data_IF_969186229789
#
_entry.id   IF_969186229789
#
_cell.length_a   1.000
_cell.length_b   1.000
_cell.length_c   1.000
_cell.angle_alpha   90.00
_cell.angle_beta   90.00
_cell.angle_gamma   90.00
#
_symmetry.space_group_name_H-M   'P 1'
#
loop_
_entity.id
_entity.type
_entity.pdbx_description
1 polymer ?
#
# COMPACT_ATOMS: atom_id res chain seq x y z
N UNK A 1 -28.46 -6.51 14.67
CA UNK A 1 -28.53 -7.17 13.53
C UNK A 1 -29.20 -6.52 12.55
N UNK A 2 -27.53 -5.68 11.48
CA UNK A 2 -28.31 -4.96 10.31
C UNK A 2 -28.28 -6.18 9.77
N UNK A 3 -30.13 -6.78 9.50
CA UNK A 3 -30.40 -7.30 8.34
C UNK A 3 -29.95 -7.03 6.78
N UNK A 4 -29.01 -7.69 5.98
CA UNK A 4 -29.57 -7.47 4.35
C UNK A 4 -30.77 -8.37 4.01
N UNK A 5 -31.42 -7.66 2.93
CA UNK A 5 -32.45 -7.96 2.63
C UNK A 5 -31.79 -8.14 1.10
N UNK A 6 -32.21 -9.22 0.41
CA UNK A 6 -31.69 -9.58 -0.69
C UNK A 6 -33.27 -9.25 -1.96
N UNK A 7 -33.32 -8.06 -2.15
CA UNK A 7 -34.41 -7.69 -2.92
C UNK A 7 -34.39 -8.41 -4.75
N UNK A 8 -35.18 -8.11 -5.77
CA UNK A 8 -34.92 -8.59 -6.88
C UNK A 8 -33.60 -8.52 -7.03
N UNK A 9 -33.21 -9.50 -8.38
CA UNK A 9 -31.95 -10.32 -8.60
C UNK A 9 -30.86 -8.47 -8.48
N UNK A 10 -29.79 -8.89 -7.93
CA UNK A 10 -28.74 -7.86 -7.43
C UNK A 10 -29.38 -6.40 -6.76
N UNK A 11 -30.16 -6.52 -6.21
CA UNK A 11 -30.14 -5.58 -5.68
C UNK A 11 -29.97 -6.02 -4.10
N UNK A 12 -29.27 -5.09 -3.05
CA UNK A 12 -28.79 -5.14 -1.85
C UNK A 12 -28.97 -4.02 -0.71
N UNK A 13 -29.71 -4.16 0.33
CA UNK A 13 -29.98 -3.01 1.17
C UNK A 13 -29.51 -3.45 2.30
N UNK A 14 -28.95 -2.26 3.10
CA UNK A 14 -28.08 -2.50 4.39
C UNK A 14 -28.87 -1.01 5.18
N UNK A 15 -30.01 -1.75 6.27
CA UNK A 15 -30.40 -1.07 7.13
C UNK A 15 -30.22 -0.46 8.51
N UNK A 16 -29.94 0.67 8.81
CA UNK A 16 -29.58 1.22 9.87
C UNK A 16 -27.97 1.30 10.16
N UNK A 17 -26.99 1.07 9.05
CA UNK A 17 -25.76 0.86 9.06
C UNK A 17 -24.91 1.91 9.36
N UNK A 18 -23.93 2.37 10.25
CA UNK A 18 -23.29 3.58 10.67
C UNK A 18 -22.16 3.48 9.59
N UNK A 19 -22.15 4.67 8.95
CA UNK A 19 -21.20 4.97 7.76
C UNK A 19 -20.26 6.49 8.44
N UNK A 20 -19.15 6.10 9.02
CA UNK A 20 -18.43 7.58 9.74
C UNK A 20 -18.00 8.05 8.63
N UNK A 21 -17.72 7.51 7.35
CA UNK A 21 -16.73 8.11 6.68
C UNK A 21 -18.05 9.70 5.81
N UNK A 22 -19.46 9.24 6.30
CA UNK A 22 -20.84 10.37 6.13
C UNK A 22 -20.78 11.14 7.41
N UNK A 23 -21.04 10.86 8.11
CA UNK A 23 -21.30 11.03 9.24
C UNK A 23 -21.23 10.34 10.33
N UNK A 24 -20.09 10.24 11.42
CA UNK A 24 -20.13 9.41 12.46
C UNK A 24 -21.09 9.37 13.64
N UNK A 25 -22.22 10.57 13.84
CA UNK A 25 -23.52 10.46 14.80
C UNK A 25 -24.29 9.65 14.23
N UNK A 26 -24.23 8.93 12.76
CA UNK A 26 -25.67 8.69 12.52
C UNK A 26 -25.62 7.23 11.57
N UNK A 27 -26.80 7.02 11.37
CA UNK A 27 -27.11 5.55 10.73
C UNK A 27 -27.75 5.97 9.10
N UNK A 28 -27.98 4.94 8.32
CA UNK A 28 -28.10 5.14 7.21
C UNK A 28 -28.38 4.05 6.95
N UNK A 29 -29.23 4.19 5.68
CA UNK A 29 -29.96 2.85 4.73
C UNK A 29 -29.09 2.97 3.30
N UNK A 30 -28.58 2.35 3.40
CA UNK A 30 -27.55 2.01 1.66
C UNK A 30 -28.26 0.76 1.09
N UNK A 31 -28.87 1.41 -0.14
CA UNK A 31 -28.80 0.32 -1.41
C UNK A 31 -27.82 0.43 -2.38
N UNK A 32 -27.64 -1.22 -3.16
CA UNK A 32 -26.51 -0.90 -4.14
C UNK A 32 -27.60 -1.81 -5.25
N UNK A 33 -27.52 -1.49 -6.52
CA UNK A 33 -27.85 -1.93 -7.90
C UNK A 33 -26.99 -2.00 -8.86
N UNK A 34 -27.07 -2.90 -9.45
CA UNK A 34 -26.41 -3.12 -11.05
C UNK A 34 -24.75 -2.35 -10.45
N UNK A 35 -23.98 -2.83 -9.53
CA UNK A 35 -22.62 -2.45 -9.27
C UNK A 35 -22.81 -1.04 -8.80
N UNK A 36 -23.61 -0.28 -8.94
CA UNK A 36 -23.23 1.18 -8.14
C UNK A 36 -24.39 1.32 -6.96
N UNK A 37 -23.93 2.36 -5.79
CA UNK A 37 -24.90 2.70 -4.94
C UNK A 37 -25.91 3.62 -5.48
N UNK A 38 -27.41 3.22 -5.37
CA UNK A 38 -28.76 3.50 -5.29
C UNK A 38 -29.23 4.16 -4.71
N UNK A 39 -28.62 4.20 -3.29
CA UNK A 39 -29.50 5.17 -2.11
C UNK A 39 -28.54 4.64 -1.20
N UNK A 40 -28.42 6.18 -0.54
CA UNK A 40 -27.50 6.71 0.89
C UNK A 40 -28.11 7.56 1.32
N UNK A 41 -29.56 7.02 2.40
CA UNK A 41 -30.03 8.01 3.34
C UNK A 41 -30.09 7.87 4.37
N UNK A 42 -29.95 8.88 5.06
CA UNK A 42 -29.11 9.29 6.60
C UNK A 42 -30.91 8.67 7.31
N UNK A 43 -31.06 8.00 8.42
CA UNK A 43 -32.21 7.54 9.33
C UNK A 43 -32.25 7.97 10.29
N UNK A 44 -31.02 8.26 11.18
CA UNK A 44 -31.29 8.51 12.08
C UNK A 44 -29.71 8.58 12.95
N UNK A 45 -30.07 9.20 14.66
CA UNK A 45 -28.41 8.54 15.21
C UNK A 45 -28.22 7.51 15.50
N UNK A 46 -26.57 7.30 15.49
CA UNK A 46 -26.24 6.37 15.69
C UNK A 46 -26.14 6.08 17.59
N UNK A 47 -26.69 4.83 17.59
CA UNK A 47 -26.65 4.74 18.89
C UNK A 47 -26.23 3.05 19.46
N UNK A 48 -24.98 2.80 18.71
CA UNK A 48 -24.34 1.57 18.67
C UNK A 48 -24.10 1.10 17.38
N UNK A 49 -24.11 -0.56 17.18
CA UNK A 49 -23.82 -1.01 16.13
C UNK A 49 -22.69 -1.94 16.16
N UNK A 50 -22.69 -3.49 15.75
CA UNK A 50 -21.75 -4.12 15.76
C UNK A 50 -20.87 -3.86 14.19
N UNK A 51 -21.45 -3.04 13.14
CA UNK A 51 -20.38 -3.06 11.93
C UNK A 51 -20.14 -1.61 11.52
N UNK A 52 -19.85 -1.11 10.45
CA UNK A 52 -19.88 0.65 9.85
C UNK A 52 -19.54 0.17 8.46
N UNK A 53 -19.83 0.32 7.76
CA UNK A 53 -19.48 0.46 6.14
C UNK A 53 -18.52 1.57 5.71
N UNK A 54 -18.06 1.17 5.33
CA UNK A 54 -16.52 2.14 4.87
C UNK A 54 -16.22 2.01 3.45
N UNK A 55 -15.43 2.61 2.64
CA UNK A 55 -15.29 1.99 0.71
C UNK A 55 -13.87 1.52 1.37
N UNK A 56 -13.94 0.70 0.35
CA UNK A 56 -13.13 -0.07 0.08
C UNK A 56 -11.10 0.18 0.49
N UNK A 57 -10.56 -0.51 1.43
CA UNK A 57 -9.32 -0.24 1.84
C UNK A 57 -8.40 0.25 0.21
N UNK A 58 -7.47 1.60 0.30
CA UNK A 58 -6.51 1.77 -0.16
C UNK A 58 -5.13 1.72 0.19
N UNK A 59 -4.30 0.78 -0.29
CA UNK A 59 -2.46 0.49 -0.54
C UNK A 59 -2.24 1.60 -1.14
N UNK A 60 -1.67 2.60 -0.57
CA UNK A 60 -1.07 4.22 -0.91
C UNK A 60 0.55 3.81 -1.10
N UNK A 61 1.41 2.38 -0.80
CA UNK A 61 2.70 2.16 -0.99
C UNK A 61 2.70 0.96 -1.25
N UNK A 62 2.86 0.01 -2.18
CA UNK A 62 3.38 -1.18 -2.75
C UNK A 62 4.44 -1.40 -4.06
N UNK A 63 4.77 -2.75 -3.92
CA UNK A 63 5.95 -2.97 -5.11
C UNK A 63 5.26 -4.52 -5.70
N UNK A 64 3.77 -4.47 -6.36
CA UNK A 64 3.38 -5.51 -6.73
C UNK A 64 3.95 -6.84 -7.46
N UNK A 65 5.96 -6.56 -7.77
CA UNK A 65 5.93 -7.04 -8.77
C UNK A 65 7.74 -7.58 -7.95
N UNK A 66 7.66 -6.90 -6.28
CA UNK A 66 8.67 -7.45 -5.78
C UNK A 66 8.09 -8.73 -4.54
N UNK A 67 9.74 -9.50 -4.45
CA UNK A 67 9.59 -10.64 -3.39
C UNK A 67 9.07 -10.30 -1.92
N UNK A 68 7.54 -10.16 -1.68
CA UNK A 68 7.71 -9.95 -0.08
C UNK A 68 7.80 -10.93 0.22
N UNK A 69 8.26 -12.33 -0.08
CA UNK A 69 8.31 -13.03 0.36
C UNK A 69 9.82 -13.76 1.20
N UNK A 70 10.18 -14.22 2.29
CA UNK A 70 12.09 -14.23 2.58
C UNK A 70 12.49 -15.26 2.37
N UNK A 71 11.85 -16.06 0.73
CA UNK A 71 12.77 -16.93 0.61
C UNK A 71 12.64 -16.42 -1.23
N UNK A 72 13.24 -14.99 -1.22
CA UNK A 72 12.85 -13.87 -2.09
C UNK A 72 11.83 -14.91 -3.64
N UNK A 73 11.13 -15.50 -3.18
CA UNK A 73 10.15 -15.85 -4.51
C UNK A 73 8.65 -14.87 -4.47
N UNK A 74 9.17 -14.25 -6.16
CA UNK A 74 8.04 -13.16 -6.52
C UNK A 74 6.71 -13.90 -7.10
N UNK A 75 5.56 -13.90 -6.30
CA UNK A 75 4.25 -14.07 -6.70
C UNK A 75 3.77 -13.54 -8.23
N UNK A 76 3.67 -14.36 -8.39
CA UNK A 76 2.40 -14.38 -9.48
C UNK A 76 1.39 -13.20 -9.17
N UNK A 77 0.72 -12.23 -10.12
CA UNK A 77 0.23 -11.27 -9.79
C UNK A 77 -1.20 -11.04 -10.22
N UNK A 78 -1.61 -12.65 -10.64
CA UNK A 78 -2.96 -12.69 -10.33
C UNK A 78 -3.05 -13.65 -8.75
N UNK A 79 -2.18 -13.83 -8.25
CA UNK A 79 -2.14 -14.28 -6.69
C UNK A 79 -2.11 -13.13 -5.73
N UNK A 80 -0.85 -12.09 -6.21
CA UNK A 80 -1.28 -10.80 -5.22
C UNK A 80 -2.19 -10.18 -5.64
N UNK A 81 -3.20 -9.95 -6.22
CA UNK A 81 -4.93 -9.44 -6.89
C UNK A 81 -5.23 -10.12 -5.43
N UNK A 82 -5.48 -11.49 -5.55
CA UNK A 82 -6.35 -11.76 -4.76
C UNK A 82 -6.11 -11.59 -3.03
N UNK A 83 -5.16 -11.83 -2.97
CA UNK A 83 -4.31 -11.64 -1.40
C UNK A 83 -5.18 -9.63 -1.12
N UNK A 84 -4.98 -8.83 -2.11
CA UNK A 84 -5.66 -7.41 -1.94
C UNK A 84 -6.89 -7.87 -1.50
N UNK A 85 -7.22 -8.30 -2.57
CA UNK A 85 -8.95 -8.53 -2.14
C UNK A 85 -9.45 -9.41 -0.63
N UNK A 86 -8.66 -10.52 -0.69
CA UNK A 86 -9.02 -11.26 0.51
C UNK A 86 -8.95 -10.67 2.21
N UNK A 87 -8.29 -9.43 1.91
CA UNK A 87 -8.13 -8.08 3.24
C UNK A 87 -8.95 -7.20 2.83
N UNK A 88 -9.85 -7.09 2.09
CA UNK A 88 -10.00 -5.96 1.70
C UNK A 88 -9.72 -4.85 0.72
N UNK A 89 -8.84 -4.72 0.40
CA UNK A 89 -8.09 -4.22 -0.43
C UNK A 89 -8.30 -4.07 -1.97
N UNK A 90 -8.77 -2.95 -2.34
CA UNK A 90 -10.16 -2.11 -3.47
C UNK A 90 -8.94 -2.03 -4.67
N UNK A 91 -8.14 -1.30 -3.77
CA UNK A 91 -7.37 0.10 -4.61
C UNK A 91 -6.03 -0.19 -4.59
N UNK A 92 -4.75 0.55 -5.59
CA UNK A 92 -3.11 -0.17 -5.02
C UNK A 92 -2.50 0.58 -5.68
N UNK A 93 -1.79 1.43 -4.99
CA UNK A 93 -0.72 2.18 -5.65
C UNK A 93 0.76 1.41 -5.95
N UNK A 94 1.26 1.27 -6.58
CA UNK A 94 2.40 0.66 -7.26
C UNK A 94 3.91 1.25 -7.69
N UNK A 95 4.45 1.61 -6.45
CA UNK A 95 5.57 2.51 -6.49
C UNK A 95 6.60 1.76 -7.45
N UNK A 96 7.11 0.98 -8.09
CA UNK A 96 7.62 0.89 -9.22
C UNK A 96 7.70 -0.61 -8.78
N UNK A 97 6.89 -1.13 -10.39
CA UNK A 97 7.43 -2.60 -10.86
C UNK A 97 8.10 -3.06 -12.48
N UNK A 98 8.35 -4.12 -12.19
CA UNK A 98 8.46 -4.41 -13.58
C UNK A 98 7.35 -4.67 -14.85
N UNK A 99 7.21 -4.07 -16.14
CA UNK A 99 6.61 -4.28 -16.89
C UNK A 99 5.53 -5.10 -16.93
N UNK A 100 6.03 -6.05 -17.07
CA UNK A 100 5.31 -7.70 -17.39
C UNK A 100 4.23 -7.48 -15.95
N UNK A 101 4.20 -6.97 -14.82
CA UNK A 101 3.24 -6.91 -13.80
C UNK A 101 1.98 -6.62 -14.13
N UNK A 102 2.04 -5.34 -14.83
CA UNK A 102 1.02 -4.55 -15.36
C UNK A 102 -0.06 -5.36 -16.52
N UNK A 103 0.71 -5.99 -17.27
CA UNK A 103 0.20 -6.64 -18.28
C UNK A 103 -0.33 -8.00 -17.27
N UNK A 104 0.78 -8.48 -16.81
CA UNK A 104 -0.13 -9.96 -15.87
C UNK A 104 -1.58 -9.36 -15.41
N UNK A 105 -1.30 -8.09 -14.57
CA UNK A 105 -2.49 -8.13 -13.65
C UNK A 105 -3.90 -7.28 -14.44
N UNK A 106 -3.62 -6.88 -15.53
CA UNK A 106 -4.55 -6.73 -16.71
C UNK A 106 -5.28 -7.86 -17.16
N UNK A 107 -4.28 -9.00 -17.47
CA UNK A 107 -4.70 -9.99 -18.17
C UNK A 107 -5.49 -10.94 -17.08
N UNK A 108 -4.73 -10.84 -16.09
CA UNK A 108 -5.56 -11.73 -14.68
C UNK A 108 -6.79 -11.00 -14.98
N UNK A 109 -7.16 -9.97 -14.59
CA UNK A 109 -8.62 -9.08 -14.55
C UNK A 109 -9.78 -9.46 -15.69
N UNK A 110 -9.10 -9.88 -16.59
CA UNK A 110 -10.02 -10.51 -17.60
C UNK A 110 -10.22 -12.04 -17.62
N UNK A 111 -9.00 -12.58 -17.09
CA UNK A 111 -9.52 -14.04 -17.25
C UNK A 111 -10.84 -14.52 -15.83
N UNK A 112 -10.17 -13.74 -14.47
CA UNK A 112 -10.88 -13.76 -13.23
C UNK A 112 -12.48 -13.91 -13.51
N UNK A 113 -12.94 -14.68 -12.60
CA UNK A 113 -14.22 -14.57 -12.41
C UNK A 113 -14.34 -14.07 -10.90
N UNK A 114 -13.67 -13.27 -10.31
CA UNK A 114 -13.42 -12.44 -9.10
C UNK A 114 -13.43 -10.97 -10.08
N UNK A 115 -13.59 -9.54 -9.05
CA UNK A 115 -13.74 -8.15 -9.61
C UNK A 115 -12.01 -8.57 -8.84
N UNK A 116 -11.25 -7.51 -9.76
CA UNK A 116 -9.54 -7.23 -9.30
C UNK A 116 -9.52 -5.75 -8.74
N UNK A 117 -8.84 -5.97 -7.38
CA UNK A 117 -8.64 -4.81 -7.48
C UNK A 117 -8.09 -3.63 -8.44
N UNK A 118 -8.26 -2.35 -8.35
CA UNK A 118 -7.84 -1.23 -9.55
C UNK A 118 -6.63 -0.42 -8.74
N UNK A 119 -5.47 -0.56 -10.07
CA UNK A 119 -4.25 -0.37 -9.95
C UNK A 119 -3.89 0.49 -10.60
N UNK A 120 -2.94 1.70 -9.95
CA UNK A 120 -2.42 2.58 -10.28
C UNK A 120 -1.04 2.77 -10.26
N UNK A 121 0.46 3.08 -11.16
CA UNK A 121 1.73 2.53 -11.52
C UNK A 121 2.22 3.32 -11.86
N UNK A 122 3.60 3.98 -11.30
CA UNK A 122 4.28 4.64 -11.51
C UNK A 122 5.41 4.24 -13.04
N UNK A 123 5.30 2.95 -13.27
CA UNK A 123 6.52 1.90 -14.08
C UNK A 123 7.53 2.18 -13.43
N UNK A 124 8.95 2.34 -14.25
CA UNK A 124 10.15 2.30 -13.93
C UNK A 124 10.08 3.54 -12.90
N UNK A 125 10.78 3.32 -11.35
CA UNK A 125 11.30 4.37 -10.80
C UNK A 125 12.38 5.42 -11.54
N UNK A 126 12.80 6.37 -10.54
CA UNK A 126 13.92 6.85 -11.29
C UNK A 126 15.37 7.22 -10.06
N UNK A 127 16.24 7.00 -10.43
CA UNK A 127 17.14 7.21 -9.53
C UNK A 127 18.63 7.55 -10.45
N UNK A 128 19.57 7.74 -9.07
CA UNK A 128 21.02 8.38 -9.71
C UNK A 128 21.59 7.34 -10.71
N UNK A 129 22.65 8.07 -11.19
CA UNK A 129 23.59 7.05 -11.68
C UNK A 129 24.64 6.27 -10.60
N UNK A 130 25.35 5.57 -11.04
CA UNK A 130 26.68 4.84 -10.64
C UNK A 130 27.18 6.22 -10.44
N UNK A 131 28.06 5.99 -8.98
CA UNK A 131 29.13 7.46 -8.95
C UNK A 131 30.74 6.88 -9.39
N UNK A 132 31.47 8.10 -9.03
CA UNK A 132 32.85 7.46 -8.72
C UNK A 132 33.41 6.35 -8.57
N UNK A 133 32.59 6.51 -7.20
CA UNK A 133 33.11 5.05 -6.09
C UNK A 133 32.29 3.69 -5.86
N UNK A 134 31.73 3.65 -7.38
CA UNK A 134 30.82 2.45 -7.86
C UNK A 134 29.51 1.89 -7.36
N UNK A 135 28.98 3.50 -6.38
CA UNK A 135 27.79 3.50 -5.58
C UNK A 135 26.61 3.24 -6.77
N UNK A 136 25.49 2.39 -6.73
CA UNK A 136 24.66 2.80 -7.44
C UNK A 136 23.07 3.55 -7.16
N UNK A 137 22.87 4.15 -7.82
CA UNK A 137 21.44 4.74 -6.80
C UNK A 137 20.36 3.77 -6.29
N UNK A 138 20.16 4.11 -5.11
CA UNK A 138 19.30 3.11 -4.03
C UNK A 138 19.70 1.77 -3.79
N UNK A 139 20.74 1.21 -4.16
CA UNK A 139 21.35 0.06 -3.97
C UNK A 139 20.95 -0.77 -4.83
N UNK A 140 20.69 -0.36 -6.33
CA UNK A 140 19.68 -1.42 -7.26
C UNK A 140 20.76 -2.11 -7.52
N UNK A 141 20.50 -3.27 -7.49
CA UNK A 141 21.49 -4.33 -8.53
C UNK A 141 20.12 -4.65 -9.84
N UNK A 142 21.01 -4.55 -11.26
CA UNK A 142 20.52 -4.94 -12.30
C UNK A 142 20.35 -6.47 -12.96
N UNK A 143 18.94 -6.71 -13.26
CA UNK A 143 18.31 -5.69 -14.17
C UNK A 143 17.08 -5.15 -12.74
N UNK A 144 16.46 -4.44 -12.76
CA UNK A 144 16.04 -3.54 -11.74
C UNK A 144 15.05 -2.69 -12.55
N UNK A 145 13.53 -2.67 -12.11
CA UNK A 145 12.83 -1.63 -12.78
C UNK A 145 12.95 0.19 -12.29
N UNK A 146 13.91 0.57 -12.97
CA UNK A 146 14.39 2.00 -12.59
C UNK A 146 14.95 2.90 -13.69
N UNK A 147 15.06 3.98 -14.48
CA UNK A 147 15.94 4.36 -14.88
C UNK A 147 16.88 5.54 -14.34
N UNK A 148 17.94 5.20 -14.94
CA UNK A 148 19.35 6.07 -14.25
C UNK A 148 19.43 7.61 -14.54
N UNK A 149 18.98 8.61 -13.98
CA UNK A 149 19.19 10.05 -14.15
C UNK A 149 20.82 10.96 -14.15
N UNK A 150 21.14 11.25 -15.01
CA UNK A 150 22.43 12.09 -14.77
C UNK A 150 21.76 13.24 -15.69
N UNK A 151 21.19 13.52 -16.53
CA UNK A 151 20.92 14.67 -17.22
C UNK A 151 19.14 14.99 -17.56
N UNK A 152 19.27 15.99 -17.78
CA UNK A 152 17.90 16.73 -18.29
C UNK A 152 16.84 15.44 -19.27
N UNK A 153 17.82 15.35 -20.16
CA UNK A 153 17.16 14.18 -21.60
C UNK A 153 16.74 12.79 -20.73
N UNK A 154 17.20 12.64 -19.67
CA UNK A 154 16.91 11.13 -19.53
C UNK A 154 15.85 10.68 -18.79
N UNK A 155 15.40 12.46 -17.57
CA UNK A 155 14.16 12.47 -16.93
C UNK A 155 13.26 12.24 -18.39
N UNK A 156 13.11 13.44 -19.30
CA UNK A 156 12.61 13.37 -20.27
C UNK A 156 11.92 12.01 -20.71
N UNK A 157 13.24 11.42 -21.38
CA UNK A 157 13.22 9.69 -21.98
C UNK A 157 12.39 8.72 -21.09
N UNK A 158 12.34 8.85 -19.59
CA UNK A 158 11.45 8.26 -18.41
C UNK A 158 9.94 8.45 -18.46
N UNK A 159 9.96 8.99 -18.15
CA UNK A 159 8.41 10.11 -18.37
C UNK A 159 7.82 9.55 -19.85
N UNK A 160 8.23 9.66 -20.70
CA UNK A 160 7.86 9.11 -22.09
C UNK A 160 7.47 7.37 -21.95
N UNK A 161 8.61 6.99 -21.64
CA UNK A 161 8.27 5.82 -21.64
C UNK A 161 7.82 4.98 -20.76
N UNK A 162 7.51 5.76 -19.51
CA UNK A 162 6.82 5.18 -18.63
C UNK A 162 5.07 5.27 -18.73
N UNK A 163 5.06 5.96 -19.29
CA UNK A 163 3.76 7.17 -20.11
C UNK A 163 3.29 5.64 -20.80
N UNK A 164 3.76 5.64 -21.53
CA UNK A 164 3.76 4.24 -22.61
C UNK A 164 3.42 2.77 -22.76
N UNK A 165 3.44 2.55 -21.51
CA UNK A 165 3.66 1.66 -20.39
C UNK A 165 2.57 1.71 -19.70
N UNK A 166 1.62 2.96 -19.53
CA UNK A 166 0.35 3.11 -18.65
C UNK A 166 0.79 3.61 -17.15
N UNK A 167 1.94 4.00 -17.02
CA UNK A 167 1.79 4.86 -15.51
C UNK A 167 1.50 6.10 -15.64
N UNK A 168 0.96 6.75 -14.62
CA UNK A 168 0.20 7.66 -14.28
C UNK A 168 1.10 8.45 -13.37
N UNK A 169 2.20 8.37 -12.69
CA UNK A 169 2.97 9.23 -11.79
C UNK A 169 4.57 8.76 -11.86
N UNK A 170 5.39 9.89 -11.42
CA UNK A 170 6.88 9.40 -11.06
C UNK A 170 7.13 8.98 -9.74
N UNK A 171 7.76 7.99 -9.97
CA UNK A 171 8.69 7.70 -8.23
C UNK A 171 10.22 7.71 -8.52
N UNK A 172 10.48 8.52 -7.40
CA UNK A 172 11.70 9.25 -7.35
C UNK A 172 12.79 8.59 -5.83
N UNK A 173 13.50 7.62 -6.18
CA UNK A 173 14.42 7.31 -5.54
C UNK A 173 15.47 8.28 -4.62
N UNK A 174 15.36 8.67 -3.71
CA UNK A 174 16.90 9.73 -3.07
C UNK A 174 17.47 9.31 -2.27
N UNK A 175 17.43 8.14 -1.26
CA UNK A 175 18.01 8.36 -0.32
C UNK A 175 19.34 7.92 -0.53
N UNK A 176 20.84 7.81 0.47
CA UNK A 176 21.44 7.54 0.15
C UNK A 176 21.77 6.55 1.33
N UNK A 177 20.82 5.61 2.15
CA UNK A 177 21.38 4.68 3.47
C UNK A 177 21.61 5.50 4.59
N UNK A 178 21.77 6.73 4.59
CA UNK A 178 22.45 7.55 5.51
C UNK A 178 21.58 7.12 6.96
N UNK A 179 20.60 6.82 7.10
CA UNK A 179 20.01 6.62 8.39
C UNK A 179 19.98 5.40 8.85
N UNK A 180 21.37 4.67 8.34
CA UNK A 180 21.66 3.10 8.96
C UNK A 180 22.77 3.49 9.66
N UNK A 181 23.00 4.51 10.27
CA UNK A 181 24.47 4.42 10.70
C UNK A 181 25.61 3.05 10.96
N UNK A 182 26.80 3.12 10.43
CA UNK A 182 27.48 1.98 10.35
C UNK A 182 27.17 0.88 9.34
N UNK A 183 26.15 0.75 8.78
CA UNK A 183 25.73 0.29 7.22
C UNK A 183 27.10 0.58 6.48
N UNK A 184 27.60 -0.82 5.89
CA UNK A 184 28.66 -1.06 4.37
C UNK A 184 27.96 0.07 3.53
N UNK A 185 26.44 -0.17 3.39
CA UNK A 185 25.68 0.17 1.87
C UNK A 185 25.55 1.55 1.85
N UNK A 186 26.21 2.45 1.01
CA UNK A 186 25.91 3.79 0.69
C UNK A 186 25.44 3.65 -0.86
N UNK A 187 23.81 4.46 -0.97
CA UNK A 187 23.83 4.69 -2.43
C UNK A 187 24.39 6.20 -2.85
N UNK A 188 24.12 6.39 -4.09
CA UNK A 188 24.35 7.16 -4.82
C UNK A 188 23.22 7.97 -5.13
N UNK A 189 23.03 9.71 -5.14
CA UNK A 189 22.17 10.63 -4.92
C UNK A 189 21.81 11.42 -6.18
N UNK A 190 20.64 11.65 -6.74
CA UNK A 190 20.47 12.80 -7.52
C UNK A 190 21.06 14.17 -6.73
N UNK A 191 21.65 14.59 -7.98
CA UNK A 191 22.42 16.04 -7.87
C UNK A 191 21.34 17.06 -7.33
N UNK A 192 21.12 18.28 -6.31
CA UNK A 192 20.29 19.05 -6.25
C UNK A 192 19.61 19.72 -7.90
N UNK A 193 20.87 19.98 -8.51
CA UNK A 193 20.12 19.92 -9.97
C UNK A 193 19.41 19.44 -10.59
N UNK A 194 19.66 18.04 -10.51
CA UNK A 194 18.75 17.11 -11.28
C UNK A 194 17.39 16.73 -10.36
N UNK A 195 17.48 16.97 -9.17
CA UNK A 195 16.45 16.85 -8.14
C UNK A 195 15.52 17.85 -8.34
N UNK A 196 15.57 18.92 -8.34
CA UNK A 196 14.92 20.70 -8.53
C UNK A 196 14.36 20.40 -10.25
N UNK A 197 15.61 19.60 -11.12
CA UNK A 197 14.68 20.10 -12.59
C UNK A 197 13.62 18.78 -12.28
N UNK A 198 14.00 17.67 -11.78
CA UNK A 198 13.15 16.68 -11.54
C UNK A 198 11.49 16.79 -11.30
N UNK A 199 11.86 17.80 -10.01
CA UNK A 199 9.90 18.04 -9.70
C UNK A 199 9.59 19.10 -10.64
N UNK A 200 9.91 20.09 -11.12
CA UNK A 200 9.66 21.35 -12.15
C UNK A 200 9.31 20.65 -13.13
N UNK A 201 9.99 19.49 -13.91
CA UNK A 201 9.51 18.84 -15.21
C UNK A 201 8.04 18.07 -15.34
N UNK A 202 8.45 17.31 -13.79
CA UNK A 202 7.38 16.78 -13.22
C UNK A 202 6.18 17.87 -13.64
N UNK A 203 6.04 18.53 -12.89
CA UNK A 203 4.79 20.09 -12.15
C UNK A 203 4.55 20.43 -13.57
N UNK A 204 5.36 20.67 -14.58
CA UNK A 204 4.74 21.39 -16.34
C UNK A 204 4.39 20.67 -16.93
N UNK A 205 4.39 19.11 -16.56
CA UNK A 205 3.62 18.03 -17.55
C UNK A 205 2.82 17.61 -16.74
N UNK A 206 2.19 17.63 -15.99
CA UNK A 206 1.08 17.79 -15.38
C UNK A 206 0.90 16.38 -14.56
N UNK A 207 2.33 15.77 -14.41
CA UNK A 207 2.79 14.45 -13.45
C UNK A 207 3.15 14.62 -11.95
N UNK A 208 2.35 14.15 -11.36
CA UNK A 208 2.60 13.49 -10.02
C UNK A 208 4.18 12.77 -9.62
N UNK A 209 4.15 13.45 -8.91
CA UNK A 209 6.16 13.44 -8.03
C UNK A 209 5.77 12.89 -6.92
N UNK A 210 6.44 10.98 -6.17
CA UNK A 210 6.24 10.91 -5.39
C UNK A 210 7.77 10.73 -4.95
N UNK A 211 8.36 11.19 -3.94
CA UNK A 211 9.42 11.26 -3.49
C UNK A 211 10.29 10.60 -2.32
N UNK A 212 11.52 8.89 -2.57
CA UNK A 212 11.63 8.28 -1.60
C UNK A 212 13.02 9.31 -0.59
N UNK A 213 12.26 9.59 0.34
CA UNK A 213 13.45 10.05 1.71
C UNK A 213 13.17 9.73 2.94
N UNK A 214 14.31 9.30 3.62
CA UNK A 214 14.07 8.30 4.65
C UNK A 214 15.31 9.50 5.62
N UNK A 215 15.63 10.80 5.63
CA UNK A 215 16.01 11.46 6.58
C UNK A 215 14.95 12.58 6.85
N UNK A 216 15.45 13.21 7.86
CA UNK A 216 15.22 15.03 7.86
C UNK A 216 15.83 15.75 6.86
N UNK A 217 17.23 15.68 6.47
CA UNK A 217 17.84 16.37 6.21
C UNK A 217 17.35 16.20 4.63
N UNK A 218 17.10 15.08 3.98
CA UNK A 218 16.83 14.18 2.56
C UNK A 218 15.31 14.94 2.64
N UNK A 219 14.64 15.23 3.12
CA UNK A 219 12.99 15.33 2.88
C UNK A 219 13.10 16.48 3.28
N UNK A 220 14.20 17.64 3.52
CA UNK A 220 14.16 19.63 3.73
C UNK A 220 14.43 19.79 2.19
N UNK A 221 15.77 18.92 1.38
CA UNK A 221 16.11 19.00 0.33
C UNK A 221 15.19 18.91 -1.10
N UNK A 222 14.21 17.30 -0.51
CA UNK A 222 13.37 17.44 -1.71
C UNK A 222 12.15 18.42 -1.26
N UNK A 223 12.05 18.74 -0.40
CA UNK A 223 10.72 19.96 -0.18
C UNK A 223 11.32 20.80 -0.70
N UNK A 224 12.22 21.51 -0.64
CA UNK A 224 12.83 23.00 -0.97
C UNK A 224 13.11 22.99 -2.75
N UNK A 225 13.18 21.63 -3.06
CA UNK A 225 13.12 21.17 -4.69
C UNK A 225 11.61 21.03 -5.45
N UNK A 226 10.61 21.20 -4.58
CA UNK A 226 9.44 20.96 -4.92
C UNK A 226 8.39 19.96 -4.83
N UNK A 227 9.18 18.97 -4.54
CA UNK A 227 8.33 17.77 -3.98
C UNK A 227 7.30 17.97 -2.74
N UNK A 228 6.49 17.29 -3.17
CA UNK A 228 5.29 17.27 -1.65
C UNK A 228 4.34 16.15 -1.55
N UNK A 229 5.02 15.00 -1.57
CA UNK A 229 4.17 13.50 -1.86
C UNK A 229 5.88 12.67 -0.91
N UNK A 230 5.80 12.42 -0.23
CA UNK A 230 6.79 11.80 0.55
C UNK A 230 6.60 10.25 0.70
N UNK A 231 6.98 9.05 0.37
CA UNK A 231 6.72 8.20 0.08
C UNK A 231 7.01 6.98 1.24
N UNK A 232 7.59 7.39 2.30
CA UNK A 232 7.83 7.26 3.59
C UNK A 232 7.76 8.23 4.81
N UNK A 233 7.59 8.37 5.87
CA UNK A 233 8.00 9.13 6.92
C UNK A 233 9.36 9.22 7.96
N UNK A 234 9.74 10.46 8.29
CA UNK A 234 10.93 10.65 8.83
C UNK A 234 11.40 9.46 9.17
N UNK A 235 12.40 9.13 9.76
CA UNK A 235 12.76 8.03 10.18
C UNK A 235 14.11 8.19 11.15
N UNK A 236 15.30 9.34 11.14
CA UNK A 236 16.52 9.09 11.25
C UNK A 236 15.80 9.82 12.89
N UNK A 237 14.97 10.63 13.22
CA UNK A 237 14.85 11.48 14.41
C UNK A 237 12.62 12.20 14.60
N UNK A 238 12.06 11.78 15.31
CA UNK A 238 10.86 12.80 15.78
C UNK A 238 10.75 14.14 15.30
N UNK A 239 9.98 14.52 14.34
CA UNK A 239 9.76 15.79 13.95
C UNK A 239 9.48 16.73 15.12
N UNK A 240 9.63 17.78 15.11
CA UNK A 240 8.86 18.83 16.04
C UNK A 240 8.13 19.66 15.45
N UNK A 241 7.19 20.65 16.12
CA UNK A 241 6.48 21.49 15.83
C UNK A 241 7.25 22.76 14.61
N UNK A 242 8.54 22.93 14.60
CA UNK A 242 9.09 23.97 13.39
C UNK A 242 9.61 23.28 12.56
N UNK A 243 9.76 21.97 12.70
CA UNK A 243 10.70 20.95 11.12
C UNK A 243 9.11 20.62 10.83
N UNK A 244 7.75 20.87 11.53
CA UNK A 244 6.78 20.44 10.82
C UNK A 244 6.30 21.89 10.23
N UNK A 245 6.58 22.54 10.41
CA UNK A 245 5.80 23.94 9.67
C UNK A 245 6.56 24.23 8.48
N UNK A 246 7.96 23.57 8.59
CA UNK A 246 8.68 23.82 7.23
C UNK A 246 8.19 22.82 5.82
N UNK A 247 7.23 21.63 6.28
CA UNK A 247 6.90 20.89 5.33
C UNK A 247 4.97 21.25 5.09
N UNK A 248 4.50 22.62 4.98
CA UNK A 248 3.26 22.89 4.98
C UNK A 248 2.71 22.21 3.43
N UNK A 249 1.49 21.31 3.55
CA UNK A 249 1.44 20.95 2.02
C UNK A 249 1.93 19.86 1.65
N UNK A 250 3.12 19.12 2.42
CA UNK A 250 3.33 18.30 2.46
C UNK A 250 2.59 16.93 2.61
N UNK A 251 2.70 15.79 2.04
CA UNK A 251 2.20 14.16 2.94
C UNK A 251 2.91 12.80 2.37
N UNK A 252 2.43 12.15 3.71
CA UNK A 252 3.34 10.99 3.92
C UNK A 252 2.65 9.82 3.88
N UNK A 253 3.74 8.67 3.29
CA UNK A 253 2.93 7.24 3.73
C UNK A 253 3.73 6.86 4.96
N UNK A 254 3.08 5.77 5.89
CA UNK A 254 3.33 5.45 6.79
C UNK A 254 4.79 4.89 7.16
N UNK A 255 3.97 3.04 5.68
CA UNK A 255 5.07 2.13 5.78
C UNK A 255 5.45 1.54 6.38
N UNK A 256 5.10 1.59 7.96
CA UNK A 256 5.90 1.24 9.23
C UNK A 256 6.02 -0.59 8.68
N UNK A 257 4.87 -1.10 8.39
CA UNK A 257 5.14 -2.60 8.12
C UNK A 257 6.39 -3.21 7.01
N UNK A 258 6.50 -2.24 6.25
CA UNK A 258 8.10 -2.57 5.29
C UNK A 258 9.52 -2.88 6.56
N UNK A 259 9.47 -1.80 7.48
CA UNK A 259 10.42 -1.57 8.60
C UNK A 259 10.49 -2.73 9.43
N UNK A 260 8.88 -2.68 9.89
CA UNK A 260 9.01 -3.95 10.95
C UNK A 260 9.25 -5.03 10.74
N UNK A 261 8.89 -6.34 9.71
CA UNK A 261 10.02 -7.38 9.89
C UNK A 261 11.30 -7.50 9.88
N UNK A 262 12.21 -6.59 9.66
CA UNK A 262 13.38 -6.50 10.01
C UNK A 262 13.85 -6.63 11.38
N UNK A 263 13.26 -6.38 12.16
CA UNK A 263 13.53 -6.06 13.58
C UNK A 263 13.23 -7.34 14.54
N UNK A 264 12.60 -8.41 13.96
CA UNK A 264 11.98 -9.74 14.44
C UNK A 264 12.54 -10.85 14.29
N UNK A 265 12.44 -11.94 15.25
CA UNK A 265 12.77 -13.34 14.83
C UNK A 265 11.49 -14.02 14.31
N UNK A 266 11.82 -14.81 13.12
CA UNK A 266 10.62 -15.52 12.70
C UNK A 266 9.70 -15.97 14.15
N UNK A 267 9.72 -16.34 15.06
CA UNK A 267 8.88 -16.64 16.31
C UNK A 267 7.82 -15.47 16.38
N UNK A 268 8.71 -14.15 16.71
CA UNK A 268 8.24 -12.88 17.04
C UNK A 268 7.17 -12.68 15.62
N UNK A 269 7.48 -12.78 14.60
CA UNK A 269 6.78 -12.26 13.50
C UNK A 269 5.50 -13.20 13.15
N UNK A 270 5.59 -14.34 13.24
CA UNK A 270 4.42 -15.41 13.08
C UNK A 270 3.58 -15.62 14.21
N UNK A 271 3.87 -14.89 15.24
CA UNK A 271 3.44 -14.48 16.75
C UNK A 271 2.28 -13.26 16.12
N UNK A 272 2.97 -12.47 15.69
CA UNK A 272 2.35 -10.72 15.58
C UNK A 272 1.34 -11.21 13.90
N UNK A 273 2.33 -11.71 13.25
CA UNK A 273 1.44 -11.63 11.81
C UNK A 273 0.74 -13.09 11.24
N UNK A 274 0.98 -13.70 12.27
CA UNK A 274 0.20 -15.32 11.81
C UNK A 274 -1.46 -14.89 12.31
N UNK A 275 -1.80 -14.36 12.09
CA UNK A 275 -3.37 -14.28 12.55
C UNK A 275 -4.38 -14.21 11.32
N UNK A 276 -5.54 -14.78 11.44
CA UNK A 276 -6.31 -14.79 10.43
C UNK A 276 -6.11 -14.21 9.07
N UNK A 277 -6.42 -14.82 8.09
CA UNK A 277 -6.13 -14.00 6.82
C UNK A 277 -4.62 -14.45 5.79
N UNK A 278 -3.59 -14.36 7.11
CA UNK A 278 -2.20 -14.83 6.91
C UNK A 278 -2.13 -16.23 6.51
N UNK A 279 -2.30 -17.34 7.13
CA UNK A 279 -2.23 -18.93 6.80
C UNK A 279 -2.99 -18.98 5.06
N UNK A 280 -4.28 -18.69 5.04
CA UNK A 280 -5.13 -18.79 4.18
C UNK A 280 -4.37 -18.17 2.94
N UNK A 281 -3.36 -16.85 2.52
CA UNK A 281 -2.93 -16.26 1.54
C UNK A 281 -1.25 -16.26 1.44
N UNK A 282 -0.90 -16.40 2.73
CA UNK A 282 0.51 -17.12 2.53
C UNK A 282 1.33 -18.26 1.73
N UNK A 283 2.31 -18.43 1.16
CA UNK A 283 2.85 -19.58 0.54
C UNK A 283 3.57 -20.54 1.97
N UNK A 284 3.01 -22.06 2.12
CA UNK A 284 2.80 -22.85 3.13
C UNK A 284 4.81 -22.64 3.29
N UNK A 285 5.44 -22.42 1.94
CA UNK A 285 6.90 -22.93 1.70
C UNK A 285 7.79 -21.39 2.81
N UNK A 286 7.09 -20.35 2.31
CA UNK A 286 7.44 -19.13 2.87
C UNK A 286 7.12 -19.32 4.52
N UNK A 287 6.25 -20.02 4.73
CA UNK A 287 5.84 -20.06 6.26
C UNK A 287 7.06 -20.71 7.53
N UNK A 288 7.23 -22.09 6.42
CA UNK A 288 8.78 -22.77 7.04
C UNK A 288 9.71 -21.99 6.81
N UNK A 289 10.22 -21.36 5.86
CA UNK A 289 11.09 -20.43 5.60
C UNK A 289 11.23 -19.01 7.25
N UNK A 290 9.93 -19.03 7.00
CA UNK A 290 10.08 -17.92 8.51
C UNK A 290 9.91 -18.23 9.85
N UNK A 291 9.66 -19.70 10.22
CA UNK A 291 9.83 -20.11 11.44
C UNK A 291 11.07 -20.74 11.93
N UNK A 292 12.01 -20.85 10.77
CA UNK A 292 13.67 -20.66 10.64
C UNK A 292 14.59 -19.90 10.65
N UNK A 293 13.67 -18.25 10.85
CA UNK A 293 14.88 -17.21 11.07
C UNK A 293 15.25 -17.19 12.57
N UNK A 294 16.23 -17.36 13.12
CA UNK A 294 16.12 -17.92 14.94
C UNK A 294 16.64 -15.78 15.38
N UNK A 295 17.22 -15.39 13.87
CA UNK A 295 17.60 -13.97 14.48
C UNK A 295 17.28 -12.90 13.61
N UNK A 296 16.86 -11.35 14.21
CA UNK A 296 15.97 -10.65 13.35
C UNK A 296 17.47 -9.78 12.13
N UNK A 297 16.80 -9.94 11.03
CA UNK A 297 17.66 -9.65 10.07
C UNK A 297 18.76 -8.18 10.09
N UNK A 298 17.97 -7.58 10.86
CA UNK A 298 19.06 -6.17 11.50
C UNK A 298 19.69 -6.50 12.03
N UNK A 299 20.17 -7.85 13.08
CA UNK A 299 20.95 -8.08 13.73
C UNK A 299 22.61 -8.54 12.93
N UNK A 300 22.40 -9.14 11.96
CA UNK A 300 22.97 -9.85 10.67
C UNK A 300 24.03 -8.56 10.54
N UNK A 301 23.42 -7.29 10.05
CA UNK A 301 23.94 -6.15 9.60
C UNK A 301 24.29 -5.26 10.72
N UNK A 302 24.22 -5.72 11.91
CA UNK A 302 24.61 -4.31 12.80
C UNK A 302 23.81 -3.20 13.04
N UNK A 303 22.51 -3.43 12.71
CA UNK A 303 21.78 -2.58 12.42
C UNK A 303 20.58 -2.09 13.23
N UNK A 304 20.17 -3.40 13.90
CA UNK A 304 18.93 -3.79 14.59
C UNK A 304 18.57 -2.63 15.45
N UNK A 305 19.21 -2.08 16.42
CA UNK A 305 19.06 -0.69 17.20
C UNK A 305 18.47 0.24 16.49
N UNK A 306 19.44 0.50 15.27
CA UNK A 306 18.95 1.87 14.60
C UNK A 306 17.37 1.81 14.14
N UNK A 307 17.49 0.54 13.41
CA UNK A 307 15.91 0.19 12.76
C UNK A 307 14.70 0.21 13.69
N UNK A 308 15.15 0.00 15.30
CA UNK A 308 14.31 -0.07 16.34
C UNK A 308 13.43 1.13 16.62
N UNK A 309 14.82 1.95 17.00
CA UNK A 309 15.05 3.27 16.89
C UNK A 309 13.84 4.28 15.74
N UNK A 310 14.60 4.00 14.47
CA UNK A 310 13.69 4.10 13.01
C UNK A 310 12.29 3.97 13.08
N UNK A 311 11.60 3.08 13.72
CA UNK A 311 10.45 2.63 13.52
C UNK A 311 9.63 3.06 14.86
N UNK A 312 9.98 3.56 15.76
CA UNK A 312 9.44 4.15 16.77
C UNK A 312 9.77 5.56 16.31
N UNK A 313 10.82 6.24 15.58
CA UNK A 313 10.75 7.99 15.30
C UNK A 313 9.58 7.76 13.85
N UNK A 314 9.39 7.11 12.86
CA UNK A 314 8.16 6.67 11.97
C UNK A 314 6.92 7.01 12.70
N UNK A 315 6.92 6.05 13.50
CA UNK A 315 5.29 5.70 14.08
C UNK A 315 5.32 7.86 14.77
N UNK A 316 5.98 8.03 15.33
CA UNK A 316 5.53 9.29 15.88
C UNK A 316 5.51 10.26 14.86
N UNK A 317 5.89 10.76 13.94
CA UNK A 317 6.35 10.91 12.94
C UNK A 317 4.73 10.76 12.23
N UNK A 318 4.72 9.49 11.82
CA UNK A 318 3.02 8.94 11.19
C UNK A 318 1.65 9.38 11.98
N UNK A 319 2.14 9.88 13.23
CA UNK A 319 0.56 9.90 14.16
C UNK A 319 0.75 11.69 14.48
N UNK A 320 1.95 12.26 14.11
CA UNK A 320 1.79 14.07 14.10
C UNK A 320 1.35 14.26 12.78
N UNK A 321 1.58 13.64 11.56
CA UNK A 321 0.81 13.93 10.27
C UNK A 321 -0.19 13.51 10.05
N UNK A 322 -1.01 11.93 10.88
CA UNK A 322 -2.38 12.34 10.44
C UNK A 322 -3.44 13.19 11.74
N UNK A 323 -2.75 13.93 12.37
CA UNK A 323 -3.33 14.41 13.23
C UNK A 323 -3.40 15.60 12.92
N UNK A 324 -2.93 15.93 12.09
CA UNK A 324 -2.65 17.55 10.75
C UNK A 324 -3.47 16.61 9.30
N UNK A 325 -3.77 15.62 9.36
CA UNK A 325 -4.32 15.33 8.12
C UNK A 325 -3.41 14.84 6.65
N UNK A 326 -2.28 14.79 6.97
CA UNK A 326 -1.15 15.15 6.10
C UNK A 326 -0.58 13.34 5.93
N UNK A 327 -1.63 12.35 6.35
CA UNK A 327 -0.67 10.96 6.35
C UNK A 327 -2.02 10.67 5.20
N UNK A 328 -0.72 9.52 4.72
CA UNK A 328 -1.35 8.86 4.08
C UNK A 328 -1.02 7.24 4.61
N UNK A 329 -1.75 5.89 4.52
CA UNK A 329 -1.92 4.93 4.66
C UNK A 329 -1.05 3.56 3.65
N UNK A 330 -0.17 3.29 3.85
CA UNK A 330 0.88 2.72 3.08
C UNK A 330 1.36 1.40 3.61
N UNK A 331 2.27 0.60 2.99
CA UNK A 331 2.76 -0.74 3.79
C UNK A 331 4.03 -0.63 3.44
N UNK A 332 4.61 -0.33 2.09
CA UNK A 332 5.62 -0.68 1.15
C UNK A 332 5.67 -2.38 0.81
N UNK A 333 4.17 -3.04 1.00
CA UNK A 333 4.36 -4.43 0.67
C UNK A 333 4.74 -4.56 -0.70
N UNK A 334 5.18 -6.01 -0.71
CA UNK A 334 6.38 -6.39 -1.92
C UNK A 334 7.85 -6.08 -1.25
N UNK A 335 8.35 -5.64 -0.43
CA UNK A 335 9.61 -6.02 0.68
C UNK A 335 9.49 -6.98 1.13
N UNK A 336 10.62 -7.77 1.97
CA UNK A 336 11.06 -8.91 2.35
C UNK A 336 9.99 -8.66 3.59
N UNK A 337 8.87 -9.65 4.07
CA UNK A 337 7.87 -9.94 5.43
C UNK A 337 6.95 -8.52 4.64
N UNK A 338 6.74 -7.74 3.89
CA UNK A 338 5.77 -6.92 4.13
C UNK A 338 4.29 -7.37 2.82
N UNK A 339 4.10 -8.40 3.36
CA UNK A 339 3.08 -9.24 2.40
C UNK A 339 1.88 -8.21 1.78
N UNK A 340 1.73 -8.54 1.05
CA UNK A 340 0.32 -8.14 -0.27
C UNK A 340 -0.89 -8.49 0.37
N UNK A 341 -1.85 -6.79 0.92
CA UNK A 341 -2.81 -7.01 1.44
C UNK A 341 -2.64 -7.20 2.89
N UNK A 342 -2.20 -8.23 3.78
CA UNK A 342 -1.99 -8.29 4.68
C UNK A 342 -1.29 -7.75 5.85
N UNK A 343 0.03 -6.72 5.43
CA UNK A 343 0.68 -6.00 5.98
C UNK A 343 -0.20 -4.38 6.22
N UNK A 344 -1.49 -4.19 5.41
CA UNK A 344 -2.21 -2.87 5.70
C UNK A 344 -3.07 -2.90 6.79
N UNK A 345 -3.76 -4.40 7.12
CA UNK A 345 -4.30 -4.13 8.22
C UNK A 345 -3.11 -4.75 9.94
N UNK A 346 -1.76 -5.18 9.30
CA UNK A 346 -0.86 -4.76 10.08
C UNK A 346 -0.33 -3.32 10.80
N UNK A 347 -0.36 -2.60 9.19
CA UNK A 347 -0.26 -1.17 9.27
C UNK A 347 -1.13 0.07 10.50
N UNK A 348 -2.36 -0.49 10.23
CA UNK A 348 -3.41 0.09 10.73
C UNK A 348 -3.53 -0.57 12.77
N UNK A 349 -2.84 -1.28 12.79
CA UNK A 349 -2.36 -2.23 13.70
C UNK A 349 -0.99 -1.39 15.08
N UNK A 350 -0.42 -1.08 13.52
CA UNK A 350 1.12 -0.67 14.31
C UNK A 350 1.29 0.61 14.65
N UNK A 351 0.32 1.96 13.77
CA UNK A 351 -0.20 3.06 14.32
C UNK A 351 -1.46 3.38 15.23
N UNK A 352 -1.97 2.57 15.48
CA UNK A 352 -3.28 2.66 16.52
C UNK A 352 -2.35 2.16 17.87
N UNK A 353 -1.65 1.77 17.95
CA UNK A 353 -0.57 0.80 19.10
C UNK A 353 -2.18 0.88 20.11
N UNK A 354 -1.88 1.31 21.22
CA UNK A 354 -3.40 1.21 22.45
C UNK A 354 -4.06 2.21 22.80
N UNK A 355 -4.41 2.96 21.36
CA UNK A 355 -4.90 4.00 20.88
C UNK A 355 -6.25 4.32 20.30
N UNK A 356 -7.16 3.66 21.02
CA UNK A 356 -8.02 3.32 20.08
C UNK A 356 -9.21 4.32 19.55
N UNK A 357 -8.96 5.62 19.95
CA UNK A 357 -9.28 7.33 19.49
C UNK A 357 -8.94 7.22 18.34
N UNK A 358 -7.73 6.75 17.84
CA UNK A 358 -7.37 6.69 16.48
C UNK A 358 -7.83 6.02 15.07
N UNK A 359 -8.87 5.23 15.59
CA UNK A 359 -9.55 4.18 14.82
C UNK A 359 -10.35 4.83 13.25
N UNK A 360 -10.93 5.82 14.31
CA UNK A 360 -11.95 6.49 12.93
C UNK A 360 -11.16 7.40 11.65
N UNK A 361 -10.16 7.91 12.38
CA UNK A 361 -8.95 8.87 11.60
C UNK A 361 -8.16 7.51 11.00
N UNK A 362 -7.88 6.78 11.38
CA UNK A 362 -6.74 5.57 10.35
C UNK A 362 -7.49 5.19 9.25
N UNK A 363 -8.59 4.49 9.76
CA UNK A 363 -9.92 3.77 8.91
C UNK A 363 -10.26 4.83 7.75
N UNK A 364 -10.16 6.63 8.07
CA UNK A 364 -10.54 7.27 7.01
C UNK A 364 -9.32 7.43 6.73
N UNK A 365 -8.15 7.91 6.66
CA UNK A 365 -7.03 7.61 5.53
C UNK A 365 -6.62 6.27 4.84
N UNK A 366 -7.11 5.50 5.45
CA UNK A 366 -6.96 3.93 4.61
C UNK A 366 -8.21 3.85 3.83
N UNK A 367 -9.11 4.09 3.71
CA UNK A 367 -10.23 4.05 3.13
C UNK A 367 -10.19 5.63 1.81
N UNK A 368 -10.69 6.78 2.77
CA UNK A 368 -11.54 8.07 1.67
C UNK A 368 -9.99 8.72 1.44
N UNK A 369 -8.97 8.81 2.16
CA UNK A 369 -7.55 9.82 2.01
C UNK A 369 -6.91 9.04 1.21
N UNK A 370 -6.75 7.42 0.98
CA UNK A 370 -6.05 6.75 0.21
C UNK A 370 -6.95 7.02 -1.90
N UNK A 371 -8.20 6.83 -0.96
CA UNK A 371 -8.91 6.58 -2.43
C UNK A 371 -8.83 8.45 -3.25
N UNK A 372 -8.62 9.01 -2.34
CA UNK A 372 -8.32 10.28 -3.10
C UNK A 372 -6.66 10.33 -3.35
N UNK A 373 -6.22 10.14 -3.06
CA UNK A 373 -4.68 9.91 -3.41
C UNK A 373 -4.62 8.96 -4.44
N UNK A 374 -5.28 7.78 -4.59
CA UNK A 374 -5.07 6.68 -5.69
C UNK A 374 -5.40 7.89 -7.10
N UNK A 375 -6.73 8.40 -6.70
CA UNK A 375 -7.31 8.86 -8.02
C UNK A 375 -6.97 10.33 -8.86
N UNK A 376 -5.64 11.10 -7.74
CA UNK A 376 -4.81 11.61 -8.15
C UNK A 376 -3.93 11.23 -9.04
N UNK A 377 -3.35 10.23 -7.99
CA UNK A 377 -1.87 9.69 -8.74
C UNK A 377 -2.50 8.66 -10.52
N UNK A 378 -3.79 8.63 -10.35
CA UNK A 378 -4.30 8.04 -11.65
C UNK A 378 -4.77 8.91 -12.61
N UNK A 379 -4.41 10.50 -12.19
CA UNK A 379 -5.09 11.51 -13.22
C UNK A 379 -6.34 11.65 -13.42
N UNK A 380 -7.53 11.08 -12.13
CA UNK A 380 -8.62 10.78 -12.13
C UNK A 380 -9.14 12.52 -11.53
N UNK A 381 -10.09 12.66 -12.27
CA UNK A 381 -10.79 13.86 -11.39
C UNK A 381 -11.41 13.12 -10.04
N UNK A 382 -10.64 14.04 -9.03
CA UNK A 382 -10.94 13.87 -7.50
C UNK A 382 -12.42 14.55 -7.38
N UNK A 383 -13.83 13.95 -7.32
CA UNK A 383 -14.77 15.15 -7.39
C UNK A 383 -15.94 14.07 -6.50
N UNK A 384 -16.39 13.11 -6.64
CA UNK A 384 -17.71 12.53 -5.71
C UNK A 384 -16.63 11.65 -4.44
N UNK A 385 -17.17 11.96 -3.35
CA UNK A 385 -17.24 10.85 -2.24
C UNK A 385 -17.41 9.55 -2.77
N UNK A 386 -16.44 8.95 -2.50
CA UNK A 386 -17.02 7.36 -2.63
C UNK A 386 -18.19 6.39 -2.27
N UNK A 387 -18.24 6.70 -1.32
CA UNK A 387 -19.89 6.75 -1.03
C UNK A 387 -20.45 7.23 -1.25
N UNK A 388 -21.20 7.96 -2.33
CA UNK A 388 -22.37 8.80 -2.78
C UNK A 388 -23.26 8.05 -4.29
N UNK A 389 -24.24 8.23 -4.30
CA UNK A 389 -25.03 7.68 -5.02
C UNK A 389 -24.74 7.93 -6.20
N UNK A 390 -24.43 6.74 -7.11
CA UNK A 390 -23.59 6.34 -8.52
C UNK A 390 -22.52 6.26 -8.91
N UNK A 391 -21.76 6.19 -7.49
CA UNK A 391 -20.79 5.86 -7.35
C UNK A 391 -20.58 4.22 -7.57
N UNK A 392 -19.56 3.77 -7.49
CA UNK A 392 -19.34 2.03 -8.09
C UNK A 392 -19.83 1.79 -6.22
N UNK A 393 -20.31 0.49 -5.99
CA UNK A 393 -20.53 -0.10 -4.88
C UNK A 393 -19.83 -1.37 -4.41
N UNK A 394 -18.63 -0.21 -3.70
CA UNK A 394 -16.82 -0.86 -3.68
C UNK A 394 -17.25 -0.38 -1.97
N UNK A 395 -16.93 -1.37 -1.24
CA UNK A 395 -17.19 -1.36 0.21
C UNK A 395 -16.89 -2.10 1.31
N UNK A 396 -16.25 -2.17 2.39
CA UNK A 396 -16.09 -2.92 3.28
C UNK A 396 -17.10 -2.77 4.46
N UNK A 397 -17.58 -3.55 4.98
CA UNK A 397 -18.32 -3.80 6.20
C UNK A 397 -17.49 -4.34 7.32
N UNK A 398 -17.00 -3.42 8.13
CA UNK A 398 -16.07 -3.38 9.34
C UNK A 398 -16.89 -3.80 10.53
N UNK A 399 -15.84 -4.21 11.56
CA UNK A 399 -16.44 -4.35 12.87
C UNK A 399 -16.27 -2.73 13.51
N UNK A 400 -17.43 -2.30 14.08
CA UNK A 400 -17.27 -1.33 14.61
C UNK A 400 -16.19 -1.07 15.66
N UNK A 401 -15.32 -0.03 15.71
CA UNK A 401 -14.47 -0.01 16.71
C UNK A 401 -14.50 -0.42 18.37
N UNK A 402 -13.56 -0.71 18.64
CA UNK A 402 -13.82 -1.14 20.33
C UNK A 402 -12.61 -1.40 20.79
N UNK A 403 -12.53 -0.73 21.87
CA UNK A 403 -10.97 -0.95 22.86
C UNK A 403 -10.06 -1.88 22.98
N UNK A 404 -10.81 -3.50 22.99
CA UNK A 404 -10.16 -4.52 22.49
C UNK A 404 -10.22 -5.60 21.24
N UNK A 405 -10.90 -4.53 20.36
CA UNK A 405 -10.34 -5.13 18.78
C UNK A 405 -9.59 -4.60 18.01
N UNK A 406 -8.63 -5.20 17.55
CA UNK A 406 -7.63 -5.14 16.60
C UNK A 406 -8.28 -4.61 15.60
N UNK A 407 -7.72 -3.36 14.85
CA UNK A 407 -7.78 -2.42 13.45
C UNK A 407 -7.28 -3.92 12.02
N UNK A 408 -6.94 -4.83 12.25
CA UNK A 408 -6.27 -5.78 11.49
C UNK A 408 -7.66 -6.84 11.80
N UNK A 409 -8.21 -6.69 12.51
CA UNK A 409 -9.30 -7.93 12.03
C UNK A 409 -9.88 -7.99 10.70
N UNK A 410 -9.70 -8.75 9.81
CA UNK A 410 -10.44 -9.21 8.26
C UNK A 410 -12.21 -8.52 8.28
N UNK A 411 -12.21 -7.63 7.22
CA UNK A 411 -13.94 -7.09 7.11
C UNK A 411 -14.39 -8.24 7.11
N UNK A 412 -15.81 -7.87 8.14
CA UNK A 412 -16.76 -8.85 7.74
C UNK A 412 -17.61 -9.24 6.64
N UNK A 413 -16.99 -8.24 5.55
CA UNK A 413 -17.60 -8.35 4.09
C UNK A 413 -17.02 -7.28 3.41
N UNK A 414 -16.41 -7.58 2.19
CA UNK A 414 -15.83 -7.21 0.90
C UNK A 414 -16.71 -7.39 0.15
N UNK A 415 -17.10 -5.77 -0.74
CA UNK A 415 -18.12 -5.69 -1.82
C UNK A 415 -16.95 -5.08 -2.52
N UNK A 416 -17.16 -5.33 -4.37
CA UNK A 416 -16.44 -5.03 -5.82
C UNK A 416 -17.35 -4.18 -6.73
N UNK A 417 -17.62 -3.51 -6.69
CA UNK A 417 -18.92 -2.85 -7.72
C UNK A 417 -19.99 -4.16 -7.56
N UNK A 418 -20.50 -3.88 -6.69
CA UNK A 418 -21.80 -4.71 -6.30
C UNK A 418 -21.07 -6.70 -5.70
N UNK A 419 -20.62 -6.97 -6.24
CA UNK A 419 -19.88 -8.36 -6.20
C UNK A 419 -19.25 -8.91 -4.48
N UNK A 420 -20.13 -9.44 -3.89
CA UNK A 420 -19.47 -9.70 -2.63
C UNK A 420 -18.54 -10.79 -2.54
N UNK A 421 -17.46 -10.78 -1.88
CA UNK A 421 -16.06 -11.69 -1.84
C UNK A 421 -16.00 -12.54 -1.32
N UNK A 422 -16.11 -14.05 -1.52
CA UNK A 422 -16.14 -15.06 -1.15
C UNK A 422 -14.71 -15.71 -0.40
N UNK A 423 -14.14 -15.17 0.65
CA UNK A 423 -13.02 -15.29 0.58
C UNK A 423 -12.68 -16.72 0.87
N UNK A 424 -13.17 -17.99 1.37
CA UNK A 424 -13.23 -19.01 1.26
C UNK A 424 -13.23 -19.66 -0.15
N UNK A 425 -13.59 -19.34 -0.64
CA UNK A 425 -13.20 -19.29 -2.28
C UNK A 425 -11.78 -18.65 -3.07
N UNK A 426 -11.72 -16.85 -2.58
CA UNK A 426 -10.70 -16.77 -2.88
C UNK A 426 -9.17 -17.38 -2.41
N UNK A 427 -9.41 -17.94 -1.51
CA UNK A 427 -7.88 -18.71 -0.66
C UNK A 427 -7.87 -19.94 -1.35
N UNK A 428 -8.66 -20.69 -2.05
CA UNK A 428 -8.94 -21.81 -2.61
C UNK A 428 -8.23 -21.51 -3.85
N UNK A 429 -8.50 -20.57 -5.02
CA UNK A 429 -8.43 -19.74 -5.91
C UNK A 429 -6.31 -19.45 -5.56
N UNK A 430 -6.49 -18.57 -4.47
CA UNK A 430 -4.88 -18.72 -4.49
C UNK A 430 -4.10 -20.04 -4.40
N UNK A 431 -4.49 -20.74 -3.44
CA UNK A 431 -3.96 -22.43 -3.31
C UNK A 431 -3.61 -23.11 -4.66
N UNK A 432 -4.64 -22.86 -5.64
CA UNK A 432 -4.95 -23.74 -7.05
C UNK A 432 -3.95 -22.55 -7.76
N UNK A 433 -3.55 -21.72 -7.98
CA UNK A 433 -2.88 -20.93 -8.67
C UNK A 433 -1.20 -21.03 -8.16
N UNK A 434 -1.10 -21.31 -6.86
CA UNK A 434 0.17 -21.64 -6.63
C UNK A 434 0.74 -23.62 -6.52
N UNK A 435 -0.70 -24.09 -6.70
CA UNK A 435 -0.23 -25.52 -6.96
C UNK A 435 0.54 -25.66 -7.91
N UNK A 436 2.04 -26.63 -8.48
CA UNK A 436 2.51 -26.62 -9.62
C UNK A 436 1.75 -27.18 -10.44
N UNK A 437 1.89 -26.42 -11.63
CA UNK A 437 1.17 -26.89 -13.37
C UNK A 437 1.48 -28.15 -13.65
N UNK A 438 1.06 -29.59 -13.31
CA UNK A 438 1.13 -30.60 -14.14
C UNK A 438 2.27 -30.60 -14.62
N UNK A 439 3.61 -30.96 -14.87
CA UNK A 439 4.28 -30.54 -15.56
C UNK A 439 4.43 -31.84 -16.68
N UNK A 440 3.23 -31.23 -18.29
CA UNK A 440 2.74 -32.47 -18.82
C UNK A 440 4.41 -32.60 -19.34
N UNK A 441 5.01 -33.66 -19.08
CA UNK A 441 6.38 -34.41 -19.56
C UNK A 441 6.52 -33.82 -21.26
N UNK A 442 7.77 -33.33 -20.87
CA UNK A 442 7.77 -33.16 -22.54
C UNK A 442 8.61 -34.11 -23.28
N UNK A 443 8.77 -35.09 -23.04
CA UNK A 443 9.11 -36.54 -23.61
C UNK A 443 7.82 -36.97 -24.61
N UNK A 444 6.67 -36.34 -24.67
CA UNK A 444 5.87 -36.57 -25.73
C UNK A 444 6.70 -36.39 -26.87
N UNK A 445 7.57 -36.35 -27.63
CA UNK A 445 8.21 -36.02 -28.91
C UNK A 445 9.46 -37.25 -28.82
N UNK A 446 8.80 -38.28 -28.98
CA UNK A 446 9.92 -39.73 -29.49
C UNK A 446 9.53 -39.80 -30.64
N UNK A 447 10.90 -39.93 -31.65
CA UNK A 447 11.58 -40.66 -33.44
C UNK A 447 10.96 -39.72 -34.07
#
# INVERSE_FOLDING_TARGET
MSQAVRGQEGTVTLNGVAVPALDPEAVFDVTTGDGVFTRIERTGPRRGGEHELWPGYTETHAHVSLPANWDDTVEDPRIVALQYLYHGVTHVVDMFGFPLSADAWAAGREASPWPYPEITHCGYAVTATTDAAGRTGHGVEFPAPVYMLAVESDLDHALRANAERGGTFLKVMFTDGTEQPGSPVRFSRLSERVLRFTARMAAERGVTAVIDCNTLQETRWAYECGFRLFAHTVRDRTLDEVDWKEFEGARFVSTLAGLRPMIMTGEEFLAEYGREGFAETQDVRNLDFVRGIEKPYGIEYGVQETRTAALADMRRNALAALRRGDLLVGTDSGNTGAYHGYSLLSELDLLRGDDPALDGMLRHQATVGGRRYFDELSGRTTGAHPLSVGAPATYNLLHASAPDRALSALPVRTVVRGTDIDRPALARAIAALRAPHAVTDPKGMAA
#
